data_IF_992763746704
#
_entry.id   IF_992763746704
#
_cell.length_a   1.000
_cell.length_b   1.000
_cell.length_c   1.000
_cell.angle_alpha   90.00
_cell.angle_beta   90.00
_cell.angle_gamma   90.00
#
_symmetry.space_group_name_H-M   'P 1'
#
loop_
_entity.id
_entity.type
_entity.pdbx_description
1 polymer ?
#
# COMPACT_ATOMS: atom_id res chain seq x y z
N UNK A 1 10.25 -10.77 -20.97
CA UNK A 1 10.94 -9.42 -20.69
C UNK A 1 9.96 -8.98 -19.43
N UNK A 2 10.04 -8.50 -18.94
CA UNK A 2 9.32 -8.70 -17.60
C UNK A 2 8.25 -7.11 -17.69
N UNK A 3 6.99 -7.69 -18.00
CA UNK A 3 6.07 -7.03 -18.34
C UNK A 3 5.30 -5.42 -17.13
N UNK A 4 6.39 -5.91 -15.81
CA UNK A 4 5.93 -4.79 -15.15
C UNK A 4 6.25 -3.07 -14.98
N UNK A 5 6.94 -2.96 -16.54
CA UNK A 5 7.39 -2.00 -17.04
C UNK A 5 6.15 -1.41 -17.71
N UNK A 6 5.05 -1.38 -17.67
CA UNK A 6 4.23 -1.11 -18.68
C UNK A 6 3.12 -0.36 -17.85
N UNK A 7 2.69 0.58 -18.45
CA UNK A 7 1.64 1.90 -17.43
C UNK A 7 0.41 1.27 -17.43
N UNK A 8 -0.09 0.86 -18.93
CA UNK A 8 -1.43 -0.22 -18.82
C UNK A 8 -1.22 -1.16 -17.72
N UNK A 9 -0.13 -1.84 -17.71
CA UNK A 9 -0.72 -2.97 -16.44
C UNK A 9 -0.59 -2.26 -15.07
N UNK A 10 0.37 -1.34 -15.13
CA UNK A 10 0.21 -0.44 -13.79
C UNK A 10 -1.25 0.10 -13.34
N UNK A 11 -1.47 0.92 -14.41
CA UNK A 11 -3.37 1.61 -14.43
C UNK A 11 -4.25 0.54 -14.01
N UNK A 12 -4.19 -0.49 -14.76
CA UNK A 12 -4.98 -2.19 -14.22
C UNK A 12 -5.20 -2.71 -12.76
N UNK A 13 -3.59 -2.83 -12.26
CA UNK A 13 -2.96 -3.29 -11.29
C UNK A 13 -4.00 -2.40 -10.34
N UNK A 14 -3.40 -0.91 -10.22
CA UNK A 14 -3.61 -0.26 -9.45
C UNK A 14 -5.16 0.17 -9.38
N UNK A 15 -6.01 0.12 -10.33
CA UNK A 15 -7.59 -0.01 -10.62
C UNK A 15 -8.39 -0.62 -9.98
N UNK A 16 -7.98 -1.74 -9.31
CA UNK A 16 -9.17 -2.52 -9.19
C UNK A 16 -9.22 -2.24 -7.40
N UNK A 17 -7.54 -1.50 -6.59
CA UNK A 17 -7.85 -1.45 -5.63
C UNK A 17 -8.47 0.05 -5.13
N UNK A 18 -9.05 1.28 -6.37
CA UNK A 18 -9.19 2.90 -6.58
C UNK A 18 -10.82 2.66 -5.44
N UNK A 19 -10.89 3.22 -4.35
CA UNK A 19 -12.47 3.14 -3.89
C UNK A 19 -13.34 3.82 -5.07
N UNK A 20 -14.79 3.73 -4.95
CA UNK A 20 -15.68 4.18 -5.67
C UNK A 20 -15.63 6.06 -6.04
N UNK A 21 -15.77 6.39 -6.93
CA UNK A 21 -15.51 8.20 -6.79
C UNK A 21 -13.99 8.77 -6.84
N UNK A 22 -12.94 7.67 -6.62
CA UNK A 22 -11.60 8.42 -7.00
C UNK A 22 -11.12 8.22 -8.27
N UNK A 23 -10.12 8.84 -8.39
CA UNK A 23 -9.55 8.56 -9.99
C UNK A 23 -7.82 8.50 -9.48
N UNK A 24 -7.16 7.29 -10.67
CA UNK A 24 -5.45 7.71 -10.52
C UNK A 24 -5.35 8.54 -11.59
N UNK A 25 -4.61 9.60 -10.66
CA UNK A 25 -3.71 10.75 -10.49
C UNK A 25 -2.62 10.93 -11.28
N UNK A 26 -1.54 10.02 -10.68
CA UNK A 26 0.02 9.52 -10.75
C UNK A 26 0.04 8.02 -10.03
N UNK A 27 0.76 7.30 -10.79
CA UNK A 27 1.33 6.05 -10.63
C UNK A 27 2.55 5.49 -11.22
N UNK A 28 3.28 5.14 -10.29
CA UNK A 28 4.25 4.24 -11.52
C UNK A 28 4.60 3.12 -10.52
N UNK A 29 5.86 2.66 -11.12
CA UNK A 29 6.83 1.51 -10.61
C UNK A 29 7.09 2.17 -9.77
N UNK A 30 7.66 0.61 -8.30
CA UNK A 30 8.45 1.39 -7.14
C UNK A 30 8.67 0.04 -6.37
N UNK A 31 10.09 0.36 -5.73
CA UNK A 31 10.46 -0.72 -4.79
C UNK A 31 10.14 -0.95 -3.41
N UNK A 32 9.36 -1.61 -2.92
CA UNK A 32 8.99 -2.09 -1.28
C UNK A 32 10.13 -2.55 -0.65
N UNK A 33 11.63 -2.02 0.18
CA UNK A 33 12.25 -2.95 0.79
C UNK A 33 11.65 -3.34 2.01
N UNK A 34 10.91 -3.03 2.51
CA UNK A 34 10.39 -3.67 3.82
C UNK A 34 8.46 -2.95 3.88
N UNK A 35 7.82 -4.32 4.29
CA UNK A 35 6.17 -3.89 4.57
C UNK A 35 5.92 -4.43 5.88
N UNK A 36 4.99 -3.44 6.44
CA UNK A 36 4.66 -4.05 8.09
C UNK A 36 3.09 -3.51 8.05
N UNK A 37 1.90 -4.04 7.77
CA UNK A 37 0.80 -3.84 8.31
C UNK A 37 -0.13 -4.22 8.95
N UNK A 38 -0.68 -3.56 10.18
CA UNK A 38 -1.47 -4.07 11.18
C UNK A 38 -2.63 -3.57 10.97
N UNK A 39 -3.62 -4.51 11.22
CA UNK A 39 -5.07 -4.58 11.16
C UNK A 39 -5.92 -5.28 11.80
N UNK A 40 -6.94 -4.13 12.40
CA UNK A 40 -7.78 -5.01 13.72
C UNK A 40 -9.19 -4.92 12.65
N UNK A 41 -9.63 -6.51 12.63
CA UNK A 41 -10.52 -6.48 11.72
C UNK A 41 -12.04 -7.29 12.77
N UNK A 42 -13.06 -6.55 12.65
CA UNK A 42 -14.60 -7.17 13.95
C UNK A 42 -15.20 -7.41 12.46
N UNK A 43 -16.69 -8.11 13.91
CA UNK A 43 -17.07 -9.00 12.57
C UNK A 43 -17.04 -9.90 11.62
N UNK A 44 -16.24 -10.72 11.42
CA UNK A 44 -15.51 -11.66 10.78
C UNK A 44 -15.24 -13.03 11.62
N UNK A 45 -15.02 -14.16 10.52
CA UNK A 45 -14.61 -15.27 11.09
C UNK A 45 -13.43 -15.45 9.98
N UNK A 46 -12.16 -15.94 10.00
CA UNK A 46 -11.10 -16.08 9.67
C UNK A 46 -10.88 -17.36 8.31
N UNK A 47 -10.68 -17.33 7.19
CA UNK A 47 -10.60 -18.66 5.98
C UNK A 47 -9.26 -18.72 6.01
N UNK A 48 -9.06 -19.80 4.84
CA UNK A 48 -8.21 -20.01 4.48
C UNK A 48 -7.36 -18.68 3.89
N UNK A 49 -8.09 -18.13 3.25
CA UNK A 49 -7.36 -17.24 2.16
C UNK A 49 -7.59 -15.29 2.65
N UNK A 50 -8.87 -15.54 3.87
CA UNK A 50 -9.14 -13.82 3.93
C UNK A 50 -10.06 -13.75 4.94
N UNK A 51 -11.03 -13.00 5.31
CA UNK A 51 -11.77 -12.88 6.24
C UNK A 51 -13.07 -12.33 5.33
N UNK A 52 -14.45 -13.37 5.97
CA UNK A 52 -15.34 -13.29 5.82
C UNK A 52 -16.42 -12.46 7.10
N UNK A 53 -17.39 -11.71 6.63
CA UNK A 53 -18.21 -10.71 7.60
C UNK A 53 -19.28 -12.11 8.15
N UNK A 54 -19.02 -12.04 9.63
CA UNK A 54 -19.97 -12.54 10.42
C UNK A 54 -20.41 -11.37 11.54
N UNK A 55 -21.63 -11.52 11.62
CA UNK A 55 -22.39 -10.69 12.80
C UNK A 55 -21.60 -10.81 14.27
N UNK A 56 -22.02 -12.03 14.18
CA UNK A 56 -21.82 -12.78 15.82
C UNK A 56 -20.00 -13.17 15.64
N UNK A 57 -19.43 -12.87 14.42
CA UNK A 57 -17.79 -13.43 14.01
C UNK A 57 -16.98 -12.28 15.24
N UNK A 58 -16.33 -12.61 15.88
CA UNK A 58 -14.67 -12.07 16.56
C UNK A 58 -14.45 -10.65 16.04
N UNK A 59 -13.18 -10.66 16.43
CA UNK A 59 -12.13 -9.37 16.23
C UNK A 59 -10.72 -9.91 16.21
N UNK A 60 -10.61 -10.17 14.90
CA UNK A 60 -9.12 -10.46 14.98
C UNK A 60 -7.92 -9.33 14.38
N UNK A 61 -6.91 -9.16 15.43
CA UNK A 61 -5.45 -8.98 15.16
C UNK A 61 -4.97 -9.05 13.73
N UNK A 62 -4.17 -9.08 12.96
CA UNK A 62 -3.30 -9.36 12.11
C UNK A 62 -2.22 -8.61 11.68
N UNK A 63 -0.93 -9.27 11.58
CA UNK A 63 0.12 -8.61 10.68
C UNK A 63 0.48 -9.16 9.37
N UNK A 64 0.43 -8.17 8.58
CA UNK A 64 1.01 -8.85 7.29
C UNK A 64 2.41 -8.32 6.87
N UNK A 65 3.49 -9.14 6.91
CA UNK A 65 4.83 -8.45 7.09
C UNK A 65 6.11 -8.70 5.53
N UNK A 66 6.39 -8.25 5.37
CA UNK A 66 7.47 -8.85 4.28
C UNK A 66 8.81 -7.83 4.66
N UNK A 67 9.99 -8.43 4.87
CA UNK A 67 11.25 -7.82 4.95
C UNK A 67 12.35 -8.14 3.52
N UNK A 68 11.76 -8.68 2.98
CA UNK A 68 12.51 -8.78 1.41
C UNK A 68 12.21 -7.81 0.19
N UNK A 69 13.01 -7.44 -0.51
CA UNK A 69 12.70 -6.01 -1.38
C UNK A 69 11.78 -6.63 -2.52
N UNK A 70 10.66 -5.88 -3.27
CA UNK A 70 10.05 -6.49 -4.46
C UNK A 70 9.33 -5.27 -4.95
N UNK A 71 8.86 -5.38 -5.83
CA UNK A 71 8.61 -4.53 -7.07
C UNK A 71 6.81 -4.04 -6.98
N UNK A 72 6.62 -2.96 -6.70
CA UNK A 72 4.95 -3.05 -6.33
C UNK A 72 4.86 -1.56 -7.32
N UNK A 73 3.78 -1.28 -8.07
CA UNK A 73 3.02 -0.22 -8.07
C UNK A 73 2.69 0.48 -7.17
N UNK A 74 2.83 1.87 -7.05
CA UNK A 74 2.34 2.79 -6.19
C UNK A 74 1.52 3.66 -7.21
N UNK A 75 0.48 4.61 -6.55
CA UNK A 75 0.04 5.39 -6.91
C UNK A 75 -0.84 6.12 -6.15
N UNK A 76 -1.28 7.67 -6.36
CA UNK A 76 -2.25 8.14 -5.65
C UNK A 76 -3.47 8.23 -6.45
N UNK A 77 -4.22 8.74 -5.12
CA UNK A 77 -5.94 9.37 -6.20
C UNK A 77 -6.11 10.86 -5.39
N UNK A 78 -7.39 11.92 -5.31
CA UNK A 78 -7.49 12.95 -4.59
C UNK A 78 -7.29 12.37 -2.83
N UNK A 79 -7.63 11.26 -2.66
CA UNK A 79 -7.99 10.65 -0.99
C UNK A 79 -7.14 10.41 -0.90
N UNK A 80 -6.21 8.90 -1.22
CA UNK A 80 -5.48 7.76 -1.20
C UNK A 80 -4.26 7.26 -1.89
N UNK A 81 -3.66 7.01 -0.72
CA UNK A 81 -2.45 6.28 -1.69
C UNK A 81 -2.84 4.67 -2.23
N UNK A 82 -2.60 3.97 -2.94
CA UNK A 82 -2.85 2.98 -3.84
C UNK A 82 -1.42 2.01 -3.84
N UNK A 83 -1.29 0.95 -3.18
CA UNK A 83 -0.59 -0.31 -3.30
C UNK A 83 -0.62 -1.38 -4.14
N UNK A 84 -0.37 -2.12 -5.59
CA UNK A 84 0.01 -3.03 -5.79
C UNK A 84 0.59 -3.81 -5.99
N UNK A 85 0.46 -4.88 -5.69
CA UNK A 85 2.13 -5.85 -5.94
C UNK A 85 2.59 -5.84 -7.61
N UNK A 86 3.84 -5.89 -8.12
CA UNK A 86 3.71 -5.94 -9.70
C UNK A 86 3.86 -7.52 -10.12
N UNK A 87 4.11 -8.49 -8.85
CA UNK A 87 3.71 -9.75 -9.59
C UNK A 87 3.48 -10.39 -7.98
N UNK A 88 3.36 -12.01 -7.99
CA UNK A 88 3.14 -12.51 -6.73
C UNK A 88 4.23 -12.63 -5.78
N UNK A 89 3.87 -12.04 -4.82
CA UNK A 89 4.39 -12.45 -3.37
C UNK A 89 3.82 -13.11 -2.78
N UNK A 90 4.86 -13.46 -1.51
CA UNK A 90 4.85 -14.32 -0.36
C UNK A 90 4.93 -13.05 0.94
N UNK A 91 4.37 -12.80 1.81
CA UNK A 91 4.35 -12.73 2.89
C UNK A 91 3.79 -13.26 4.25
N UNK A 92 4.79 -12.79 5.33
CA UNK A 92 4.43 -13.75 6.40
C UNK A 92 3.48 -12.78 7.22
N UNK A 93 2.30 -13.61 7.59
CA UNK A 93 1.19 -13.34 8.15
C UNK A 93 0.83 -14.22 10.07
N UNK A 94 1.18 -12.81 10.65
CA UNK A 94 0.67 -13.12 12.32
C UNK A 94 -0.32 -12.96 12.80
N UNK A 95 -1.57 -13.81 13.20
CA UNK A 95 -2.40 -13.49 14.33
C UNK A 95 -2.80 -13.42 14.99
N UNK A 96 -3.72 -12.37 16.23
CA UNK A 96 -3.93 -12.50 17.35
C UNK A 96 -5.56 -12.25 17.66
N UNK A 97 -6.31 -12.89 18.29
CA UNK A 97 -7.14 -12.75 19.20
C UNK A 97 -7.41 -11.69 20.34
N UNK A 98 -8.06 -10.96 20.07
CA UNK A 98 -8.35 -10.05 20.94
C UNK A 98 -6.63 -8.77 20.97
N UNK A 99 -6.96 -7.92 20.56
CA UNK A 99 -6.02 -6.72 20.75
C UNK A 99 -6.76 -5.77 21.78
N UNK A 100 -5.85 -5.94 22.38
CA UNK A 100 -6.00 -4.87 24.13
C UNK A 100 -6.50 -3.37 23.28
N UNK A 101 -8.22 -3.36 23.94
CA UNK A 101 -8.82 -2.15 22.89
C UNK A 101 -8.70 -1.16 22.96
N UNK A 102 -7.38 -0.08 23.60
CA UNK A 102 -7.36 1.24 23.65
C UNK A 102 -6.33 1.42 21.93
N UNK A 103 -7.31 2.16 21.48
CA UNK A 103 -6.29 3.22 20.44
C UNK A 103 -6.53 2.45 19.03
N UNK A 104 -6.64 1.13 18.92
CA UNK A 104 -7.07 0.57 17.41
C UNK A 104 -7.89 1.19 16.89
N UNK A 105 -7.42 1.41 15.44
CA UNK A 105 -8.55 1.49 14.60
C UNK A 105 -9.41 0.65 13.83
N UNK A 106 -10.72 0.02 14.03
CA UNK A 106 -11.48 -1.11 14.34
C UNK A 106 -12.03 -1.35 12.79
N UNK A 107 -11.44 -2.52 12.07
CA UNK A 107 -12.39 -1.75 10.68
C UNK A 107 -13.68 -3.13 10.60
N UNK A 108 -14.70 -2.42 10.71
CA UNK A 108 -15.67 -3.39 10.45
C UNK A 108 -15.83 -4.19 9.25
N UNK A 109 -15.51 -5.38 9.14
CA UNK A 109 -15.80 -6.55 7.79
C UNK A 109 -17.22 -6.29 7.57
N UNK A 110 -17.40 -6.03 6.25
CA UNK A 110 -19.37 -6.32 5.59
C UNK A 110 -18.97 -6.99 4.35
N UNK A 111 -17.63 -7.13 3.79
CA UNK A 111 -17.89 -7.97 2.97
C UNK A 111 -16.41 -9.14 2.80
N UNK A 112 -16.60 -9.58 1.78
CA UNK A 112 -14.89 -10.83 2.37
C UNK A 112 -13.70 -9.78 1.89
N UNK A 113 -12.17 -10.13 2.69
CA UNK A 113 -11.21 -9.82 2.28
C UNK A 113 -10.12 -10.36 2.34
N UNK A 114 -9.77 -10.38 1.22
CA UNK A 114 -8.52 -11.52 1.05
C UNK A 114 -7.34 -11.23 1.90
N UNK A 115 -6.83 -12.17 2.10
CA UNK A 115 -5.31 -10.94 2.68
C UNK A 115 -4.50 -10.70 2.12
N UNK A 116 -4.46 -10.78 0.55
CA UNK A 116 -3.63 -10.17 -0.50
C UNK A 116 -4.09 -9.10 -0.43
N UNK A 117 -5.13 -8.55 -0.21
CA UNK A 117 -5.77 -7.40 -0.54
C UNK A 117 -5.72 -6.60 1.02
N UNK A 118 -5.41 -6.99 1.58
CA UNK A 118 -5.18 -5.90 2.97
C UNK A 118 -3.95 -5.45 2.72
N UNK A 119 -4.00 -3.96 2.73
CA UNK A 119 -2.85 -3.02 2.73
C UNK A 119 -2.55 -2.51 1.39
N UNK A 120 -3.62 -2.45 0.27
CA UNK A 120 -3.61 -2.22 -0.69
C UNK A 120 -3.63 -0.69 -1.14
N UNK A 121 -5.01 0.24 -0.24
CA UNK A 121 -5.60 1.65 -0.44
C UNK A 121 -5.29 1.71 1.00
N UNK A 122 -4.87 3.11 0.86
CA UNK A 122 -4.60 3.99 2.21
C UNK A 122 -5.34 5.33 2.15
N UNK A 123 -6.21 5.65 3.08
CA UNK A 123 -6.47 7.57 3.11
C UNK A 123 -5.64 8.13 3.18
N UNK A 124 -4.75 8.90 2.37
CA UNK A 124 -3.43 9.89 2.53
C UNK A 124 -3.74 10.48 3.75
N UNK A 125 -4.79 10.70 4.45
CA UNK A 125 -5.18 11.48 5.80
C UNK A 125 -4.73 10.51 6.96
N UNK A 126 -4.73 8.80 6.72
CA UNK A 126 -3.93 8.64 8.26
C UNK A 126 -2.46 8.07 7.72
N UNK A 127 -1.97 8.92 6.60
CA UNK A 127 -0.18 9.13 6.97
C UNK A 127 0.00 9.57 7.87
N UNK A 128 0.62 9.28 9.25
CA UNK A 128 0.89 9.97 10.31
C UNK A 128 2.33 10.59 9.89
N UNK A 129 3.19 9.82 9.15
CA UNK A 129 4.21 10.62 9.11
C UNK A 129 4.72 10.19 8.19
N UNK A 130 5.63 10.84 6.73
CA UNK A 130 6.30 10.59 5.76
C UNK A 130 8.08 11.08 5.75
N UNK A 131 8.92 10.60 5.47
CA UNK A 131 10.34 10.76 5.85
C UNK A 131 10.90 10.66 4.05
N UNK A 132 11.06 11.89 3.58
CA UNK A 132 11.49 11.53 1.99
C UNK A 132 12.86 12.03 1.87
N UNK A 133 14.05 11.23 1.42
CA UNK A 133 15.59 10.83 1.59
C UNK A 133 15.69 10.97 0.04
N UNK A 134 17.02 11.47 -0.40
CA UNK A 134 17.75 11.25 -1.05
C UNK A 134 18.21 10.22 -1.87
N UNK A 135 18.27 8.82 -2.75
CA UNK A 135 18.49 7.81 -2.53
C UNK A 135 19.44 7.79 -3.38
N UNK A 136 20.56 6.47 -4.22
CA UNK A 136 21.30 6.63 -4.87
C UNK A 136 20.75 6.62 -6.40
N UNK A 137 21.63 6.83 -7.15
CA UNK A 137 21.34 7.03 -8.30
C UNK A 137 20.23 8.52 -8.90
N UNK A 138 19.84 8.97 -8.31
CA UNK A 138 18.81 10.04 -8.10
C UNK A 138 17.46 9.39 -7.94
N UNK A 139 17.27 8.14 -7.28
CA UNK A 139 16.16 6.98 -6.71
C UNK A 139 15.65 8.27 -5.39
N UNK A 140 14.33 7.78 -5.23
CA UNK A 140 14.00 8.84 -3.74
C UNK A 140 13.84 7.64 -2.74
N UNK A 141 14.16 7.86 -1.23
CA UNK A 141 13.61 6.72 -0.48
C UNK A 141 12.53 7.43 0.57
N UNK A 142 11.37 6.86 0.07
CA UNK A 142 10.20 7.21 1.19
C UNK A 142 9.83 6.22 2.34
N UNK A 143 10.06 6.80 3.56
CA UNK A 143 9.22 6.00 4.54
C UNK A 143 7.81 6.46 5.42
N UNK A 144 6.68 5.31 5.07
CA UNK A 144 5.44 6.11 5.43
C UNK A 144 5.33 5.25 6.64
N UNK A 145 4.58 6.46 7.30
CA UNK A 145 4.31 5.09 8.73
C UNK A 145 2.75 5.69 9.08
N UNK A 146 1.74 4.79 9.30
CA UNK A 146 0.20 5.29 9.12
C UNK A 146 -0.04 5.50 10.77
N UNK A 147 -0.91 6.21 10.85
CA UNK A 147 -2.13 5.84 12.12
C UNK A 147 -1.67 5.03 13.28
N UNK A 148 -2.40 3.84 12.21
CA UNK A 148 -2.43 2.60 12.66
C UNK A 148 -0.94 1.50 13.65
N UNK A 149 0.03 1.89 12.96
CA UNK A 149 1.52 1.88 13.65
C UNK A 149 1.92 0.99 12.12
N UNK A 150 1.15 0.81 11.11
CA UNK A 150 1.66 0.33 9.52
C UNK A 150 2.80 1.06 9.14
N UNK A 151 3.51 0.72 8.33
CA UNK A 151 4.57 1.50 7.93
C UNK A 151 5.18 0.32 6.27
N UNK A 152 5.80 1.55 5.63
CA UNK A 152 6.06 1.69 4.41
C UNK A 152 7.77 1.87 3.99
N UNK A 153 9.19 1.07 3.80
CA UNK A 153 10.23 1.34 3.24
C UNK A 153 9.96 1.66 2.04
N UNK A 154 10.05 2.57 1.18
CA UNK A 154 9.85 2.71 -0.33
C UNK A 154 11.10 3.30 -0.53
N UNK A 155 11.40 2.80 -1.97
CA UNK A 155 12.22 3.26 -3.56
C UNK A 155 11.84 3.50 -4.54
N UNK A 156 11.29 5.24 -4.55
CA UNK A 156 10.87 5.51 -6.45
C UNK A 156 12.00 5.90 -6.75
N UNK A 157 12.42 4.60 -7.94
CA UNK A 157 13.42 5.17 -8.91
C UNK A 157 12.87 6.75 -9.85
N UNK A 158 14.47 6.89 -10.21
CA UNK A 158 13.93 7.97 -10.97
C UNK A 158 14.26 7.49 -12.63
N UNK A 159 14.03 6.20 -12.79
CA UNK A 159 13.55 5.83 -14.16
C UNK A 159 12.22 4.79 -14.48
N UNK A 160 11.92 4.73 -15.02
CA UNK A 160 10.20 3.75 -14.66
C UNK A 160 10.89 2.66 -15.79
N UNK A 161 11.90 1.97 -16.04
CA UNK A 161 12.70 0.95 -16.36
C UNK A 161 13.42 0.89 -17.73
N UNK A 162 13.93 0.26 -18.18
CA UNK A 162 15.27 0.40 -19.04
C UNK A 162 14.53 0.62 -20.34
N UNK A 163 15.21 1.55 -21.43
CA UNK A 163 14.42 2.15 -22.71
C UNK A 163 13.72 3.06 -23.06
N UNK A 164 13.32 3.59 -22.70
CA UNK A 164 12.12 4.52 -22.25
C UNK A 164 10.56 3.22 -21.70
N UNK A 165 10.97 2.86 -20.32
CA UNK A 165 10.01 2.02 -20.20
C UNK A 165 8.61 3.02 -19.59
N UNK A 166 7.98 3.28 -18.43
CA UNK A 166 6.72 3.96 -18.31
C UNK A 166 7.02 5.41 -18.70
N UNK A 167 6.34 5.92 -19.70
CA UNK A 167 6.78 6.87 -20.40
C UNK A 167 6.20 8.48 -19.39
N UNK A 168 5.53 8.17 -19.00
CA UNK A 168 5.11 9.15 -17.98
C UNK A 168 5.73 9.11 -16.31
N UNK A 169 6.72 8.44 -16.37
CA UNK A 169 6.74 7.74 -14.63
C UNK A 169 7.31 9.09 -14.02
N UNK A 170 8.64 10.35 -14.53
CA UNK A 170 9.34 11.58 -14.13
C UNK A 170 8.25 12.33 -13.37
N UNK A 171 6.72 12.15 -14.42
CA UNK A 171 6.12 13.13 -13.70
C UNK A 171 5.11 12.70 -12.89
N UNK A 172 4.34 11.55 -12.78
CA UNK A 172 3.96 10.64 -11.59
C UNK A 172 4.64 10.81 -10.67
N UNK A 173 5.64 10.56 -10.66
CA UNK A 173 6.72 10.04 -9.73
C UNK A 173 6.88 11.61 -8.86
N UNK A 174 7.25 12.80 -9.59
CA UNK A 174 6.95 14.09 -9.09
C UNK A 174 5.85 14.59 -8.02
N UNK A 175 4.81 14.14 -9.00
CA UNK A 175 3.33 14.25 -8.53
C UNK A 175 3.53 13.60 -7.16
N UNK A 176 3.78 11.86 -7.08
CA UNK A 176 3.58 10.95 -5.87
C UNK A 176 4.21 11.75 -4.67
N UNK A 177 5.24 12.49 -5.17
CA UNK A 177 6.84 12.78 -4.08
C UNK A 177 5.82 14.33 -3.55
N UNK A 178 5.45 14.83 -4.29
CA UNK A 178 4.80 16.79 -3.93
C UNK A 178 3.88 15.90 -2.51
N UNK A 179 3.22 15.19 -3.35
CA UNK A 179 1.71 14.92 -2.52
C UNK A 179 1.96 14.35 -1.15
N UNK A 180 3.07 13.30 -1.25
CA UNK A 180 3.31 12.53 0.46
C UNK A 180 4.13 14.29 1.07
N UNK A 181 4.94 14.71 0.18
CA UNK A 181 5.41 15.30 1.34
C UNK A 181 4.27 16.89 2.01
N UNK A 182 3.73 17.40 1.00
CA UNK A 182 2.50 18.36 1.82
C UNK A 182 1.94 17.81 2.50
N UNK A 183 1.67 16.14 3.42
CA UNK A 183 0.92 15.97 4.20
C UNK A 183 1.92 15.53 5.57
N UNK A 184 3.32 15.87 5.16
CA UNK A 184 4.21 15.71 6.43
C UNK A 184 4.62 17.23 7.01
N UNK A 185 3.38 18.55 6.85
CA UNK A 185 3.10 19.81 7.39
C UNK A 185 2.41 19.96 8.09
N UNK A 186 1.33 19.32 8.92
CA UNK A 186 0.92 19.22 9.94
C UNK A 186 1.10 18.35 11.04
#
# INVERSE_FOLDING_TARGET
MSDFFDETNMQWALGKYIPKDETLLAGIHAIAKETNLTGVFSKCIPTENGLIPDENGGTISLNKKKYSAYDIYLGITQSFLVIADCERNSYYYEFDDAPDKDGADIQLVTSEILFTDIGTCFPLADIQKCEIKNGWMGSVKCFLTMKNGSYFKLVLPKLGGLGNGMPHHAEYREAIITRLRGLSLY
#
